data_IF_829712762306
#
_entry.id   IF_829712762306
#
_cell.length_a   1.000
_cell.length_b   1.000
_cell.length_c   1.000
_cell.angle_alpha   90.00
_cell.angle_beta   90.00
_cell.angle_gamma   90.00
#
_symmetry.space_group_name_H-M   'P 1'
#
loop_
_entity.id
_entity.type
_entity.pdbx_description
1 polymer ?
#
# COMPACT_ATOMS: atom_id res chain seq x y z
N UNK A 1 16.71 -50.53 -58.86
CA UNK A 1 16.53 -50.76 -57.01
C UNK A 1 16.49 -49.36 -56.60
N UNK A 2 15.98 -48.85 -55.97
CA UNK A 2 15.51 -47.35 -55.01
C UNK A 2 15.17 -48.43 -53.87
N UNK A 3 16.09 -47.82 -53.16
CA UNK A 3 15.93 -48.31 -51.50
C UNK A 3 15.47 -47.09 -51.12
N UNK A 4 14.17 -47.06 -50.45
CA UNK A 4 13.28 -45.67 -50.08
C UNK A 4 14.19 -44.88 -48.98
N UNK A 5 14.27 -44.07 -49.03
CA UNK A 5 14.87 -42.99 -47.78
C UNK A 5 14.05 -42.77 -46.61
N UNK A 6 14.36 -43.66 -45.83
CA UNK A 6 13.35 -43.28 -44.23
C UNK A 6 14.15 -42.08 -43.56
N UNK A 7 13.03 -40.88 -43.88
CA UNK A 7 13.04 -39.90 -43.28
C UNK A 7 13.03 -40.28 -41.68
N UNK A 8 13.76 -40.02 -40.79
CA UNK A 8 13.83 -40.56 -39.34
C UNK A 8 13.10 -38.51 -38.97
N UNK A 9 12.11 -38.80 -38.67
CA UNK A 9 11.67 -37.20 -37.85
C UNK A 9 11.16 -37.81 -36.68
N UNK A 10 11.74 -36.90 -35.54
CA UNK A 10 11.98 -36.56 -34.22
C UNK A 10 10.26 -35.63 -33.89
N UNK A 11 9.49 -36.71 -33.71
CA UNK A 11 7.96 -36.10 -33.33
C UNK A 11 7.56 -35.95 -31.50
N UNK A 12 7.48 -34.99 -31.04
CA UNK A 12 7.28 -34.83 -29.15
C UNK A 12 5.93 -35.15 -29.11
N UNK A 13 5.44 -36.94 -28.62
CA UNK A 13 4.11 -37.48 -28.35
C UNK A 13 3.50 -37.03 -27.34
N UNK A 14 2.75 -35.86 -26.84
CA UNK A 14 1.71 -34.99 -26.03
C UNK A 14 1.03 -37.04 -25.19
N UNK A 15 1.15 -36.67 -23.68
CA UNK A 15 0.71 -38.10 -23.09
C UNK A 15 -0.70 -38.48 -23.60
N UNK A 16 -1.17 -37.87 -24.20
CA UNK A 16 -3.21 -38.13 -24.44
C UNK A 16 -3.09 -38.84 -25.72
N UNK A 17 -1.83 -38.58 -26.46
CA UNK A 17 -1.72 -39.53 -27.67
C UNK A 17 -1.47 -40.86 -27.35
N UNK A 18 -0.20 -40.86 -26.45
CA UNK A 18 0.11 -42.06 -26.48
C UNK A 18 -0.99 -43.42 -25.90
N UNK A 19 -1.90 -42.51 -24.86
CA UNK A 19 -3.43 -43.38 -24.03
C UNK A 19 -4.27 -43.69 -25.48
N UNK A 20 -4.43 -42.60 -26.15
CA UNK A 20 -5.21 -42.76 -27.63
C UNK A 20 -4.50 -44.16 -28.55
N UNK A 21 -3.66 -44.41 -28.69
CA UNK A 21 -2.33 -45.05 -29.81
C UNK A 21 -3.15 -46.80 -29.07
N UNK A 22 -2.56 -46.77 -27.65
CA UNK A 22 -2.66 -47.80 -26.82
C UNK A 22 -4.15 -48.38 -26.31
N UNK A 23 -5.49 -47.58 -26.72
CA UNK A 23 -6.45 -47.71 -26.64
C UNK A 23 -6.91 -48.16 -28.31
N UNK A 24 -6.41 -47.62 -29.34
CA UNK A 24 -6.48 -48.34 -30.83
C UNK A 24 -6.23 -49.28 -31.19
N UNK A 25 -4.95 -49.78 -30.56
CA UNK A 25 -4.27 -51.29 -30.87
C UNK A 25 -3.47 -50.58 -31.95
N UNK A 26 -2.87 -49.90 -32.13
CA UNK A 26 -2.11 -48.61 -33.05
C UNK A 26 -0.85 -50.46 -32.68
N UNK A 27 -0.20 -50.68 -33.43
CA UNK A 27 1.45 -51.68 -33.54
C UNK A 27 2.18 -51.01 -33.55
N UNK A 28 3.14 -50.63 -32.47
CA UNK A 28 3.82 -49.22 -32.24
C UNK A 28 5.11 -50.60 -31.88
N UNK A 29 6.50 -50.15 -32.28
CA UNK A 29 7.33 -51.16 -32.53
C UNK A 29 7.83 -51.21 -31.10
N UNK A 30 8.57 -52.33 -30.78
CA UNK A 30 8.28 -52.94 -29.09
C UNK A 30 9.81 -51.29 -28.84
N UNK A 31 10.66 -50.74 -29.67
CA UNK A 31 11.68 -50.21 -29.27
C UNK A 31 11.03 -48.51 -28.57
N UNK A 32 9.89 -48.23 -29.65
CA UNK A 32 9.18 -46.84 -29.51
C UNK A 32 8.45 -47.24 -28.53
N UNK A 33 7.52 -48.09 -27.71
CA UNK A 33 7.06 -48.68 -26.42
C UNK A 33 7.99 -48.21 -25.74
N UNK A 34 8.93 -48.67 -25.56
CA UNK A 34 10.44 -48.72 -24.26
C UNK A 34 10.54 -47.38 -24.34
N UNK A 35 11.47 -46.17 -25.22
CA UNK A 35 11.36 -45.39 -25.23
C UNK A 35 10.46 -44.18 -24.64
N UNK A 36 9.24 -45.03 -25.10
CA UNK A 36 7.86 -43.99 -24.61
C UNK A 36 7.75 -44.20 -23.02
N UNK A 37 7.76 -45.27 -22.52
CA UNK A 37 7.64 -45.71 -20.93
C UNK A 37 8.85 -45.05 -20.28
N UNK A 38 9.99 -44.93 -20.87
CA UNK A 38 10.79 -44.12 -20.48
C UNK A 38 11.51 -42.71 -20.28
N UNK A 39 10.81 -42.27 -21.53
CA UNK A 39 10.36 -40.67 -21.12
C UNK A 39 9.24 -40.58 -20.10
N UNK A 40 8.06 -41.45 -20.22
CA UNK A 40 7.16 -41.15 -19.28
C UNK A 40 7.44 -41.44 -17.73
N UNK A 41 8.34 -42.11 -17.38
CA UNK A 41 8.87 -42.18 -16.12
C UNK A 41 10.03 -40.28 -15.95
N UNK A 42 8.75 -39.68 -15.91
CA UNK A 42 9.70 -38.11 -15.16
C UNK A 42 9.42 -38.55 -13.76
N UNK A 43 10.89 -39.20 -13.06
CA UNK A 43 10.69 -39.41 -11.82
C UNK A 43 10.09 -38.39 -10.98
N UNK A 44 9.15 -39.56 -9.89
CA UNK A 44 8.06 -38.32 -9.20
C UNK A 44 8.78 -37.88 -8.57
N UNK A 45 9.97 -37.83 -7.77
CA UNK A 45 10.90 -37.31 -7.25
C UNK A 45 11.38 -36.01 -7.64
N UNK A 46 11.93 -35.74 -9.42
CA UNK A 46 12.22 -34.65 -10.17
C UNK A 46 10.52 -33.48 -10.23
N UNK A 47 9.25 -34.22 -10.58
CA UNK A 47 8.49 -33.45 -10.44
C UNK A 47 7.88 -32.88 -8.68
N UNK A 48 8.37 -33.72 -7.69
CA UNK A 48 7.98 -32.77 -6.83
C UNK A 48 9.05 -32.06 -6.47
N UNK A 49 10.37 -32.38 -6.58
CA UNK A 49 10.97 -31.27 -6.62
C UNK A 49 11.06 -30.06 -7.64
N UNK A 50 10.42 -30.34 -8.48
CA UNK A 50 10.13 -28.82 -9.73
C UNK A 50 8.82 -28.30 -8.75
N UNK A 51 8.02 -28.84 -8.51
CA UNK A 51 6.64 -28.12 -7.72
C UNK A 51 7.40 -27.47 -6.05
N UNK A 52 8.41 -28.03 -5.56
CA UNK A 52 8.88 -27.27 -3.84
C UNK A 52 9.78 -26.39 -4.94
N UNK A 53 10.61 -26.16 -5.73
CA UNK A 53 11.13 -24.75 -5.89
C UNK A 53 10.44 -23.58 -6.43
N UNK A 54 9.43 -24.47 -7.35
CA UNK A 54 8.23 -23.52 -7.49
C UNK A 54 7.62 -22.50 -6.53
N UNK A 55 7.11 -23.14 -5.56
CA UNK A 55 6.17 -22.76 -4.80
C UNK A 55 7.38 -22.08 -3.22
N UNK A 56 8.34 -22.41 -3.03
CA UNK A 56 9.95 -21.48 -2.73
C UNK A 56 9.74 -20.50 -3.59
N UNK A 57 10.12 -20.33 -4.78
CA UNK A 57 9.91 -18.71 -5.62
C UNK A 57 8.76 -17.85 -4.92
N UNK A 58 7.69 -18.88 -5.06
CA UNK A 58 6.10 -18.34 -4.79
C UNK A 58 6.31 -17.58 -3.55
N UNK A 59 6.62 -18.21 -2.58
CA UNK A 59 7.17 -18.08 -0.91
C UNK A 59 8.00 -16.82 -0.80
N UNK A 60 9.01 -16.63 -1.55
CA UNK A 60 9.93 -15.31 -1.81
C UNK A 60 9.24 -14.51 -2.07
N UNK A 61 8.41 -14.61 -3.01
CA UNK A 61 7.98 -13.10 -3.61
C UNK A 61 6.89 -12.61 -2.87
N UNK A 62 5.91 -13.90 -1.50
CA UNK A 62 4.64 -13.40 -0.89
C UNK A 62 5.71 -13.24 0.12
N UNK A 63 6.96 -13.09 0.65
CA UNK A 63 7.80 -12.18 1.59
C UNK A 63 7.92 -11.17 1.37
N UNK A 64 8.60 -10.82 0.18
CA UNK A 64 8.80 -9.57 -0.36
C UNK A 64 7.82 -8.65 -0.43
N UNK A 65 6.87 -9.16 -0.72
CA UNK A 65 5.46 -8.23 -0.50
C UNK A 65 5.38 -8.08 0.77
N UNK A 66 4.85 -8.92 1.58
CA UNK A 66 4.87 -8.39 2.96
C UNK A 66 5.23 -8.01 3.74
N UNK A 67 6.99 -7.80 3.47
CA UNK A 67 8.08 -6.97 4.03
C UNK A 67 7.93 -5.24 3.59
N UNK A 68 7.32 -5.37 2.08
CA UNK A 68 6.91 -4.48 1.34
C UNK A 68 5.79 -3.54 2.11
N UNK A 69 4.87 -4.43 2.17
CA UNK A 69 3.87 -3.85 2.88
C UNK A 69 3.86 -2.97 4.61
N UNK A 70 4.85 -3.98 5.07
CA UNK A 70 4.92 -3.47 6.56
C UNK A 70 5.79 -2.59 6.90
N UNK A 71 6.65 -2.14 5.31
CA UNK A 71 7.14 -1.23 5.65
C UNK A 71 6.68 0.10 5.26
N UNK A 72 5.74 0.04 4.62
CA UNK A 72 4.58 1.02 4.40
C UNK A 72 3.46 1.15 5.04
N UNK A 73 2.92 0.39 5.66
CA UNK A 73 1.93 0.64 7.24
C UNK A 73 3.00 1.19 8.65
N UNK A 74 4.43 0.45 8.18
CA UNK A 74 5.33 1.53 9.49
C UNK A 74 4.99 3.04 8.92
N UNK A 75 5.68 3.34 7.47
CA UNK A 75 5.48 4.84 7.56
C UNK A 75 4.53 5.25 7.78
N UNK A 76 3.31 4.75 7.15
CA UNK A 76 1.63 5.47 7.76
C UNK A 76 1.69 5.60 8.77
N UNK A 77 1.90 4.79 9.58
CA UNK A 77 1.79 4.42 11.68
C UNK A 77 2.56 6.01 11.64
N UNK A 78 4.11 6.12 12.05
CA UNK A 78 4.93 7.43 12.11
C UNK A 78 4.14 8.37 11.52
N UNK A 79 4.05 8.50 9.75
CA UNK A 79 3.44 9.65 9.83
C UNK A 79 2.33 10.25 10.47
N UNK A 80 1.51 8.86 11.04
CA UNK A 80 -0.31 9.48 11.81
C UNK A 80 0.33 10.31 13.27
N UNK A 81 1.16 8.94 13.65
CA UNK A 81 1.66 9.80 15.15
C UNK A 81 2.46 11.28 14.83
N UNK A 82 3.68 11.44 13.92
CA UNK A 82 3.54 12.75 14.01
C UNK A 82 2.68 13.97 13.36
N UNK A 83 1.27 13.73 12.42
CA UNK A 83 0.31 14.21 12.53
C UNK A 83 -0.09 14.62 14.27
N UNK A 84 -0.63 13.84 14.57
CA UNK A 84 -1.41 13.98 16.17
C UNK A 84 -0.35 15.00 17.10
N UNK A 85 0.90 14.48 17.22
CA UNK A 85 1.81 15.67 17.64
C UNK A 85 1.67 16.83 17.45
N UNK A 86 1.98 17.20 16.23
CA UNK A 86 1.11 18.22 15.36
C UNK A 86 -0.05 19.04 15.91
N UNK A 87 -0.69 17.83 15.81
CA UNK A 87 -2.22 18.70 16.10
C UNK A 87 -2.64 19.18 17.47
N UNK A 88 -1.93 18.00 18.70
CA UNK A 88 -1.91 18.25 20.38
C UNK A 88 -1.36 20.00 20.26
N UNK A 89 0.19 19.97 19.46
CA UNK A 89 0.47 21.13 19.31
C UNK A 89 -0.20 22.27 19.16
N UNK A 90 -0.86 22.43 18.00
CA UNK A 90 -1.95 23.52 17.57
C UNK A 90 -2.97 23.85 18.20
N UNK A 91 -3.59 22.96 18.98
CA UNK A 91 -4.61 22.32 19.97
C UNK A 91 -4.74 23.23 20.83
N UNK A 92 -3.17 23.28 21.80
CA UNK A 92 -3.09 24.21 22.64
C UNK A 92 -2.55 25.59 22.39
N UNK A 93 -1.44 25.49 21.23
CA UNK A 93 -1.31 27.12 20.71
C UNK A 93 -3.10 28.19 20.63
N UNK A 94 -3.92 27.35 20.17
CA UNK A 94 -5.18 27.37 19.50
C UNK A 94 -6.09 27.68 20.92
N UNK A 95 -6.03 27.08 21.86
CA UNK A 95 -6.64 27.14 22.96
C UNK A 95 -6.00 28.34 24.06
N UNK A 96 -4.64 28.73 24.37
CA UNK A 96 -4.04 30.22 24.43
C UNK A 96 -4.55 31.31 23.59
N UNK A 97 -4.95 30.92 22.20
CA UNK A 97 -5.77 32.38 21.59
C UNK A 97 -7.16 32.41 21.80
N UNK A 98 -7.30 31.35 21.92
CA UNK A 98 -9.22 31.01 22.33
C UNK A 98 -9.30 31.57 23.70
N UNK A 99 -8.35 31.76 25.03
CA UNK A 99 -8.69 32.29 26.19
C UNK A 99 -8.51 33.94 26.03
N UNK A 100 -7.77 34.10 25.15
CA UNK A 100 -7.40 35.78 24.86
C UNK A 100 -8.51 35.97 24.30
N UNK A 101 -8.79 35.93 23.21
CA UNK A 101 -10.16 35.66 22.33
C UNK A 101 -11.58 36.28 23.59
N UNK A 102 -11.67 35.34 24.16
CA UNK A 102 -12.47 35.61 25.22
C UNK A 102 -12.63 36.47 26.63
N UNK A 103 -11.21 36.46 26.35
CA UNK A 103 -10.80 38.25 27.35
C UNK A 103 -10.87 39.48 26.50
N UNK A 104 -11.23 39.62 25.47
CA UNK A 104 -11.37 40.80 24.61
C UNK A 104 -12.60 40.95 24.49
N UNK A 105 -12.78 42.71 25.23
CA UNK A 105 -14.23 43.05 25.22
C UNK A 105 -14.33 43.45 23.82
N UNK A 106 -13.73 43.76 22.94
CA UNK A 106 -13.88 44.92 21.96
C UNK A 106 -13.64 44.22 20.39
N UNK A 107 -14.67 43.88 19.17
CA UNK A 107 -14.52 43.28 18.48
C UNK A 107 -13.58 43.38 17.50
N UNK A 108 -12.91 44.46 17.50
CA UNK A 108 -11.51 44.87 16.76
C UNK A 108 -10.61 44.15 17.23
N UNK A 109 -10.28 44.03 19.37
CA UNK A 109 -9.00 42.89 19.45
C UNK A 109 -9.45 41.43 18.81
N UNK A 110 -10.20 40.68 18.96
CA UNK A 110 -11.05 39.87 18.90
C UNK A 110 -10.33 39.53 17.27
N UNK A 111 -10.63 40.98 16.36
CA UNK A 111 -10.66 40.53 14.72
C UNK A 111 -8.68 40.45 14.94
N UNK A 112 -8.25 41.06 15.84
CA UNK A 112 -6.56 40.90 15.90
C UNK A 112 -6.07 39.55 16.38
N UNK A 113 -6.72 38.91 17.28
CA UNK A 113 -6.18 38.01 17.77
C UNK A 113 -6.37 36.89 16.61
N UNK A 114 -7.41 36.34 16.21
CA UNK A 114 -7.92 35.64 14.79
C UNK A 114 -6.51 35.88 13.80
N UNK A 115 -6.49 37.39 13.54
CA UNK A 115 -5.46 37.27 12.20
C UNK A 115 -4.02 37.50 12.65
N UNK A 116 -3.43 37.28 14.09
CA UNK A 116 -2.54 36.88 15.00
C UNK A 116 -2.34 35.56 14.50
N UNK A 117 -3.17 34.52 14.70
CA UNK A 117 -3.53 32.99 15.16
C UNK A 117 -3.53 32.12 13.40
N UNK A 118 -3.96 33.53 12.04
CA UNK A 118 -4.07 32.84 10.96
C UNK A 118 -2.27 32.92 10.54
N UNK A 119 -1.95 34.67 10.76
CA UNK A 119 -0.43 34.82 10.30
C UNK A 119 0.68 33.57 10.87
N UNK A 120 0.25 32.99 12.30
CA UNK A 120 1.31 31.95 12.66
C UNK A 120 0.85 30.59 12.39
N UNK A 121 -0.37 30.65 11.99
CA UNK A 121 -0.31 28.90 11.00
C UNK A 121 0.01 28.94 9.33
N UNK A 122 0.41 30.09 9.17
CA UNK A 122 0.89 30.35 7.74
C UNK A 122 2.27 30.40 7.66
N UNK A 123 2.85 30.77 8.59
CA UNK A 123 4.71 30.91 8.67
C UNK A 123 5.25 30.34 9.65
N UNK A 124 4.86 29.44 10.69
CA UNK A 124 5.48 28.21 11.47
C UNK A 124 5.03 27.19 11.13
N UNK A 125 3.36 27.22 11.00
CA UNK A 125 2.62 25.61 10.41
C UNK A 125 2.67 25.44 9.02
N UNK A 126 2.90 26.43 8.05
CA UNK A 126 2.74 26.57 6.79
C UNK A 126 1.41 26.03 6.75
N UNK A 127 -0.02 26.00 7.50
CA UNK A 127 -1.07 26.19 7.11
C UNK A 127 -1.67 27.22 6.60
N UNK A 128 -2.36 27.02 5.37
CA UNK A 128 -3.04 28.54 4.55
C UNK A 128 -4.78 27.91 4.74
N UNK A 129 -5.13 29.01 6.05
CA UNK A 129 -6.13 29.68 6.72
C UNK A 129 -6.37 30.59 6.61
N UNK A 130 -7.77 30.64 6.41
CA UNK A 130 -8.31 32.13 6.69
C UNK A 130 -9.00 32.64 7.87
N UNK A 131 -9.32 33.72 8.56
CA UNK A 131 -9.70 33.92 9.72
C UNK A 131 -11.18 33.69 9.81
N UNK A 132 -11.91 32.89 8.80
CA UNK A 132 -13.03 32.49 9.02
C UNK A 132 -13.18 31.43 9.39
N UNK A 133 -11.82 30.15 9.16
CA UNK A 133 -11.68 29.54 9.98
C UNK A 133 -11.42 29.19 10.96
N UNK A 134 -10.63 29.72 11.33
CA UNK A 134 -10.05 30.05 12.98
C UNK A 134 -11.39 30.76 13.73
N UNK A 135 -12.21 31.58 13.34
CA UNK A 135 -13.29 31.79 14.35
C UNK A 135 -14.17 30.65 14.34
N UNK A 136 -14.38 30.21 13.24
CA UNK A 136 -15.58 28.58 13.80
C UNK A 136 -14.50 28.01 14.88
N UNK A 137 -13.73 27.84 14.59
CA UNK A 137 -12.78 26.72 15.61
C UNK A 137 -12.95 27.41 17.07
N UNK A 138 -12.69 28.45 16.71
CA UNK A 138 -12.76 29.38 18.50
C UNK A 138 -14.35 29.22 18.96
N UNK A 139 -15.15 29.46 18.16
CA UNK A 139 -16.82 29.37 18.27
C UNK A 139 -17.25 27.94 18.63
N UNK A 140 -16.85 26.87 17.73
CA UNK A 140 -16.94 25.50 18.62
C UNK A 140 -16.10 25.08 19.77
N UNK A 141 -15.08 25.51 19.85
CA UNK A 141 -14.42 25.08 21.21
C UNK A 141 -15.34 25.75 22.51
N UNK A 142 -15.72 27.08 22.40
CA UNK A 142 -16.25 27.87 23.82
C UNK A 142 -17.75 26.88 23.81
N UNK A 143 -18.43 26.32 22.75
CA UNK A 143 -19.54 25.43 23.10
C UNK A 143 -19.02 23.98 23.87
N UNK A 144 -17.92 24.14 23.93
CA UNK A 144 -17.56 22.46 23.84
C UNK A 144 -16.25 22.49 25.22
N UNK A 145 -16.27 23.24 26.11
CA UNK A 145 -15.35 22.87 27.12
C UNK A 145 -14.26 24.50 27.28
N UNK A 146 -14.68 25.23 26.12
CA UNK A 146 -13.50 26.64 26.17
C UNK A 146 -12.24 26.25 25.80
N UNK A 147 -11.85 24.76 25.16
CA UNK A 147 -10.79 24.27 24.66
C UNK A 147 -10.62 23.61 23.40
N UNK A 148 -9.94 23.98 22.87
CA UNK A 148 -9.37 23.42 21.00
C UNK A 148 -8.78 21.81 21.50
N UNK A 149 -9.61 21.01 20.75
CA UNK A 149 -9.02 19.45 20.98
C UNK A 149 -8.03 18.97 19.94
N UNK A 150 -7.16 18.29 19.75
CA UNK A 150 -6.37 17.63 18.15
C UNK A 150 -7.22 17.76 17.02
N UNK A 151 -8.61 16.71 17.70
CA UNK A 151 -9.80 16.56 16.71
C UNK A 151 -10.43 17.54 15.78
N UNK A 152 -10.21 18.83 16.48
CA UNK A 152 -11.12 19.73 15.95
C UNK A 152 -10.07 21.04 15.31
N UNK A 153 -8.34 20.66 15.28
CA UNK A 153 -7.89 20.75 13.97
C UNK A 153 -7.31 19.82 13.14
N UNK A 154 -7.39 18.78 13.21
CA UNK A 154 -7.01 17.41 12.80
C UNK A 154 -7.18 17.64 11.01
N UNK A 155 -8.37 18.20 10.42
CA UNK A 155 -8.59 18.56 9.12
C UNK A 155 -8.13 19.57 8.30
N UNK A 156 -7.24 20.66 9.17
CA UNK A 156 -5.85 21.61 8.95
C UNK A 156 -4.48 20.95 8.37
N UNK A 157 -4.51 19.59 9.14
CA UNK A 157 -3.03 18.74 8.64
C UNK A 157 -3.65 17.75 7.81
N UNK A 158 -5.05 17.61 7.32
CA UNK A 158 -5.38 16.76 6.09
C UNK A 158 -5.65 17.60 5.30
N UNK A 159 -5.07 17.77 3.56
CA UNK A 159 -5.15 18.38 2.65
C UNK A 159 -4.23 19.18 2.15
N UNK A 160 -4.62 19.95 0.94
CA UNK A 160 -3.94 21.00 0.12
C UNK A 160 -3.50 22.17 1.10
N UNK A 161 -4.17 22.29 2.43
CA UNK A 161 -3.78 23.63 3.33
C UNK A 161 -2.62 23.27 4.05
N UNK A 162 -2.21 22.11 4.21
CA UNK A 162 -1.06 21.97 4.44
C UNK A 162 0.32 21.75 3.73
N UNK A 163 0.88 22.74 3.33
CA UNK A 163 2.28 22.75 2.46
C UNK A 163 3.31 21.65 3.59
N UNK A 164 3.59 20.60 3.49
CA UNK A 164 4.58 20.37 4.74
C UNK A 164 6.26 20.96 3.93
N UNK A 165 6.29 21.75 4.49
CA UNK A 165 7.68 22.38 4.46
C UNK A 165 8.88 20.96 4.46
N UNK A 166 9.15 20.68 3.19
CA UNK A 166 10.22 19.33 3.36
C UNK A 166 11.76 19.77 3.52
N UNK A 167 11.61 19.55 4.46
CA UNK A 167 13.49 19.85 5.01
C UNK A 167 14.28 18.54 4.71
#
# INVERSE_FOLDING_TARGET
MKEEQIVRTSIYLPKGLFLLAKKKQINMSKMFRMFLEEMLKDDEVEILKREIEELERKLEEKKTKLALIMEERKKKQEMKEAMTKIAEKLADYLTMRLRQWTEAFKPEDKGRIVSGAVKVMRIDYGIDVDSECIQSIFERAMSNSSIVKPEDVKHLLEGKQWVRRQS
#
